data_IF_880483330869
#
_entry.id   IF_880483330869
#
_cell.length_a   1.000
_cell.length_b   1.000
_cell.length_c   1.000
_cell.angle_alpha   90.00
_cell.angle_beta   90.00
_cell.angle_gamma   90.00
#
_symmetry.space_group_name_H-M   'P 1'
#
loop_
_entity.id
_entity.type
_entity.pdbx_description
1 polymer ?
#
# COMPACT_ATOMS: atom_id res chain seq x y z
N UNK A 1 39.34 53.36 -23.99
CA UNK A 1 39.23 51.92 -24.51
C UNK A 1 39.24 51.23 -23.37
N UNK A 2 40.11 51.23 -22.14
CA UNK A 2 39.96 50.72 -21.09
C UNK A 2 38.62 50.35 -20.45
N UNK A 3 37.49 51.11 -20.08
CA UNK A 3 36.27 50.56 -19.85
C UNK A 3 35.21 49.92 -20.56
N UNK A 4 35.44 49.92 -22.23
CA UNK A 4 34.77 48.81 -23.01
C UNK A 4 35.90 47.29 -23.08
N UNK A 5 36.30 47.23 -22.19
CA UNK A 5 37.01 46.29 -22.16
C UNK A 5 36.91 45.16 -21.11
N UNK A 6 36.52 46.29 -20.02
CA UNK A 6 35.96 45.60 -18.73
C UNK A 6 34.93 45.23 -18.71
N UNK A 7 33.97 45.59 -19.31
CA UNK A 7 32.68 45.80 -19.20
C UNK A 7 32.08 44.30 -20.67
N UNK A 8 33.08 43.86 -21.47
CA UNK A 8 33.38 42.44 -22.46
C UNK A 8 33.60 41.82 -21.31
N UNK A 9 34.68 41.82 -20.26
CA UNK A 9 35.10 40.77 -19.43
C UNK A 9 34.04 40.31 -18.08
N UNK A 10 33.10 41.10 -18.39
CA UNK A 10 32.18 41.34 -17.03
C UNK A 10 30.83 40.30 -17.33
N UNK A 11 30.39 41.41 -18.68
CA UNK A 11 29.09 40.46 -19.67
C UNK A 11 29.90 38.70 -20.37
N UNK A 12 30.96 38.51 -19.82
CA UNK A 12 31.33 37.23 -20.66
C UNK A 12 31.14 36.53 -19.09
N UNK A 13 31.65 37.02 -18.15
CA UNK A 13 32.04 36.08 -16.89
C UNK A 13 30.05 35.51 -16.02
N UNK A 14 29.55 36.99 -16.55
CA UNK A 14 28.28 36.72 -16.47
C UNK A 14 27.42 35.40 -16.65
N UNK A 15 27.59 35.35 -18.33
CA UNK A 15 26.98 34.47 -19.25
C UNK A 15 27.72 33.33 -18.70
N UNK A 16 29.29 33.08 -18.52
CA UNK A 16 29.52 31.85 -17.97
C UNK A 16 28.74 31.31 -16.74
N UNK A 17 28.79 31.85 -15.60
CA UNK A 17 27.78 32.05 -14.53
C UNK A 17 26.44 31.00 -14.65
N UNK A 18 25.40 32.16 -15.84
CA UNK A 18 24.54 31.60 -16.04
C UNK A 18 24.78 30.39 -16.85
N UNK A 19 24.93 29.62 -17.43
CA UNK A 19 25.54 28.30 -18.17
C UNK A 19 25.67 27.73 -17.08
N UNK A 20 27.08 27.46 -16.41
CA UNK A 20 26.99 26.68 -15.21
C UNK A 20 25.84 26.63 -14.86
N UNK A 21 24.97 27.78 -13.64
CA UNK A 21 23.78 27.22 -13.26
C UNK A 21 22.69 26.83 -14.06
N UNK A 22 22.55 26.49 -15.18
CA UNK A 22 21.88 26.02 -16.12
C UNK A 22 21.79 24.70 -16.21
N UNK A 23 23.46 24.48 -16.01
CA UNK A 23 23.76 23.07 -16.26
C UNK A 23 23.80 22.29 -15.00
N UNK A 24 23.70 23.03 -14.16
CA UNK A 24 23.54 22.60 -12.48
C UNK A 24 22.21 22.10 -12.48
N UNK A 25 21.07 23.35 -12.26
CA UNK A 25 19.74 23.14 -12.23
C UNK A 25 19.27 22.32 -13.13
N UNK A 26 19.66 22.09 -14.86
CA UNK A 26 18.84 20.69 -15.45
C UNK A 26 19.75 19.60 -15.10
N UNK A 27 21.10 19.07 -14.34
CA UNK A 27 21.31 18.13 -13.81
C UNK A 27 21.04 17.19 -12.54
N UNK A 28 19.92 18.57 -11.72
CA UNK A 28 18.86 18.33 -10.41
C UNK A 28 17.71 18.00 -10.92
N UNK A 29 16.94 18.63 -12.00
CA UNK A 29 15.75 18.16 -12.26
C UNK A 29 15.94 16.75 -12.81
N UNK A 30 17.12 16.34 -13.41
CA UNK A 30 17.25 15.35 -14.61
C UNK A 30 17.00 14.13 -12.96
N UNK A 31 17.90 14.34 -12.66
CA UNK A 31 18.13 13.13 -10.88
C UNK A 31 17.52 13.22 -9.73
N UNK A 32 16.48 14.07 -10.08
CA UNK A 32 14.68 13.88 -9.43
C UNK A 32 13.68 13.49 -10.46
N UNK A 33 13.77 13.73 -11.26
CA UNK A 33 13.03 12.81 -12.11
C UNK A 33 13.21 11.51 -12.37
N UNK A 34 14.34 11.38 -12.39
CA UNK A 34 14.77 9.76 -12.43
C UNK A 34 14.57 9.07 -10.89
N UNK A 35 14.57 9.91 -9.88
CA UNK A 35 14.20 9.26 -8.12
C UNK A 35 12.48 9.10 -8.32
N UNK A 36 11.89 9.97 -9.28
CA UNK A 36 10.13 9.92 -8.69
C UNK A 36 9.98 8.28 -9.61
N UNK A 37 10.76 8.58 -11.12
CA UNK A 37 10.56 7.75 -11.86
C UNK A 37 10.51 5.84 -11.12
N UNK A 38 11.57 6.44 -10.61
CA UNK A 38 11.83 4.80 -10.04
C UNK A 38 10.73 4.52 -8.77
N UNK A 39 11.14 5.57 -7.85
CA UNK A 39 10.22 5.49 -6.46
C UNK A 39 8.18 5.21 -7.32
N UNK A 40 8.11 5.28 -8.11
CA UNK A 40 6.90 5.42 -8.76
C UNK A 40 6.68 4.04 -9.20
N UNK A 41 7.29 3.69 -10.19
CA UNK A 41 7.84 2.30 -10.47
C UNK A 41 7.91 1.15 -9.56
N UNK A 42 8.49 1.21 -8.70
CA UNK A 42 8.89 0.28 -7.36
C UNK A 42 7.51 0.51 -6.32
N UNK A 43 6.89 1.58 -6.21
CA UNK A 43 5.26 1.64 -5.75
C UNK A 43 3.95 0.64 -6.07
N UNK A 44 3.98 1.13 -8.09
CA UNK A 44 3.03 0.63 -8.81
C UNK A 44 3.52 -1.17 -8.65
N UNK A 45 4.84 -1.91 -8.54
CA UNK A 45 5.16 -3.09 -8.48
C UNK A 45 4.38 -3.38 -7.01
N UNK A 46 4.77 -2.84 -6.19
CA UNK A 46 3.88 -3.33 -4.49
C UNK A 46 2.84 -3.34 -4.48
N UNK A 47 2.29 -2.07 -5.21
CA UNK A 47 0.56 -1.97 -5.06
C UNK A 47 -0.04 -3.49 -5.70
N UNK A 48 0.35 -3.68 -7.01
CA UNK A 48 0.09 -4.66 -8.12
C UNK A 48 0.49 -6.00 -7.28
N UNK A 49 1.29 -6.05 -7.23
CA UNK A 49 1.77 -7.45 -5.80
C UNK A 49 0.85 -7.46 -4.75
N UNK A 50 0.77 -6.38 -3.86
CA UNK A 50 -0.23 -6.41 -3.02
C UNK A 50 -1.75 -7.14 -3.17
N UNK A 51 -2.10 -6.38 -4.34
CA UNK A 51 -3.51 -6.95 -4.99
C UNK A 51 -3.53 -8.60 -5.53
N UNK A 52 -2.74 -8.81 -5.94
CA UNK A 52 -2.46 -10.26 -6.62
C UNK A 52 -2.75 -10.93 -5.59
N UNK A 53 -1.84 -10.76 -4.08
CA UNK A 53 -1.68 -11.74 -2.67
C UNK A 53 -3.35 -11.33 -2.22
N UNK A 54 -3.49 -10.62 -2.29
CA UNK A 54 -4.85 -10.30 -1.30
C UNK A 54 -6.17 -11.17 -2.19
N UNK A 55 -5.81 -10.92 -3.28
CA UNK A 55 -7.11 -11.88 -4.07
C UNK A 55 -6.66 -13.41 -4.16
N UNK A 56 -5.68 -13.70 -3.86
CA UNK A 56 -5.21 -15.13 -3.59
C UNK A 56 -5.44 -15.63 -2.37
N UNK A 57 -5.29 -15.01 -1.06
CA UNK A 57 -5.92 -14.82 0.43
C UNK A 57 -7.57 -15.17 0.34
N UNK A 58 -7.93 -14.05 -0.54
CA UNK A 58 -9.72 -13.74 -0.55
C UNK A 58 -9.95 -15.60 -1.19
N UNK A 59 -9.21 -15.54 -2.49
CA UNK A 59 -10.00 -17.17 -2.87
C UNK A 59 -9.50 -18.07 -2.01
N UNK A 60 -8.32 -18.39 -1.48
CA UNK A 60 -8.21 -19.53 -0.46
C UNK A 60 -8.94 -19.63 0.37
N UNK A 61 -9.30 -18.10 0.78
CA UNK A 61 -10.33 -18.58 2.33
C UNK A 61 -11.86 -18.67 1.89
N UNK A 62 -12.23 -18.58 0.70
CA UNK A 62 -13.56 -18.86 0.13
C UNK A 62 -13.83 -20.32 1.10
N UNK A 63 -15.25 -20.49 1.27
CA UNK A 63 -15.85 -21.68 2.28
C UNK A 63 -15.84 -22.81 1.44
N UNK A 64 -16.39 -22.63 0.15
CA UNK A 64 -15.85 -23.70 -0.59
C UNK A 64 -14.38 -24.66 -1.12
N UNK A 65 -13.76 -23.57 -0.90
CA UNK A 65 -11.99 -24.31 -1.07
C UNK A 65 -11.52 -24.81 0.38
N UNK A 66 -11.79 -24.02 1.17
CA UNK A 66 -12.03 -24.63 2.77
C UNK A 66 -12.30 -25.38 2.83
N UNK A 67 -13.44 -26.18 2.56
CA UNK A 67 -14.40 -27.26 3.18
C UNK A 67 -13.86 -28.42 2.65
N UNK A 68 -13.16 -28.15 1.09
CA UNK A 68 -12.58 -29.63 0.20
C UNK A 68 -11.00 -29.58 0.76
N UNK A 69 -10.41 -28.18 1.24
CA UNK A 69 -9.05 -28.57 0.89
C UNK A 69 -8.41 -27.87 2.80
N UNK A 70 -9.11 -28.17 3.78
CA UNK A 70 -8.46 -27.83 5.15
C UNK A 70 -7.38 -28.32 5.39
N UNK A 71 -7.97 -29.94 5.16
CA UNK A 71 -6.84 -31.01 5.59
C UNK A 71 -5.73 -30.81 4.63
N UNK A 72 -5.39 -30.25 3.45
CA UNK A 72 -4.54 -30.53 2.75
C UNK A 72 -3.10 -29.30 4.00
N UNK A 73 -2.06 -30.02 4.05
CA UNK A 73 -0.99 -29.09 4.53
C UNK A 73 -0.05 -28.23 3.47
N UNK A 74 -0.37 -28.93 2.48
CA UNK A 74 0.20 -27.60 1.18
C UNK A 74 -1.06 -26.36 1.28
N UNK A 75 -1.47 -26.91 1.59
CA UNK A 75 -2.95 -25.44 1.17
C UNK A 75 -2.66 -24.24 2.34
N UNK A 76 -2.48 -25.08 3.98
CA UNK A 76 -2.45 -23.87 5.21
C UNK A 76 -0.79 -23.36 4.97
N UNK A 77 0.02 -24.01 4.43
CA UNK A 77 1.67 -23.87 4.20
C UNK A 77 0.96 -22.31 3.11
N UNK A 78 0.44 -22.30 1.84
CA UNK A 78 0.83 -21.36 1.20
C UNK A 78 -0.49 -20.20 1.35
N UNK A 79 -1.59 -20.65 2.72
CA UNK A 79 -2.53 -19.25 2.70
C UNK A 79 -1.40 -18.60 4.00
N UNK A 80 -0.88 -19.11 4.96
CA UNK A 80 0.52 -18.91 5.53
C UNK A 80 1.47 -18.05 4.80
N UNK A 81 2.11 -18.07 3.55
CA UNK A 81 3.18 -17.91 2.83
C UNK A 81 2.50 -16.36 2.26
N UNK A 82 1.19 -16.36 2.25
CA UNK A 82 0.86 -15.37 1.25
C UNK A 82 0.25 -14.30 2.44
N UNK A 83 0.14 -14.81 3.14
CA UNK A 83 -0.23 -13.77 5.04
C UNK A 83 0.93 -13.40 5.42
N UNK A 84 2.35 -13.85 4.91
CA UNK A 84 3.63 -13.13 5.18
C UNK A 84 4.04 -12.21 4.42
N UNK A 85 3.86 -12.59 2.93
CA UNK A 85 3.68 -11.39 2.03
C UNK A 85 3.46 -10.20 1.87
N UNK A 86 1.97 -10.55 2.43
CA UNK A 86 1.17 -9.15 2.63
C UNK A 86 1.69 -8.30 3.89
N UNK A 87 2.50 -8.77 5.00
CA UNK A 87 3.33 -8.16 5.89
C UNK A 87 4.49 -7.43 5.24
N UNK A 88 4.95 -8.13 4.12
CA UNK A 88 6.53 -7.33 3.80
C UNK A 88 6.49 -6.09 2.54
N UNK A 89 5.04 -6.09 2.03
CA UNK A 89 4.53 -5.14 1.22
C UNK A 89 4.15 -4.24 1.83
N UNK A 90 3.15 -4.26 3.29
CA UNK A 90 3.33 -3.14 4.16
C UNK A 90 4.56 -2.81 4.75
N UNK A 91 4.23 -1.30 4.44
CA UNK A 91 5.81 -0.85 5.43
C UNK A 91 5.70 -0.39 7.17
N UNK A 92 4.37 -0.85 7.41
CA UNK A 92 3.68 -0.18 8.66
C UNK A 92 4.17 1.44 9.01
N UNK A 93 4.28 1.64 7.89
CA UNK A 93 4.65 3.05 8.32
C UNK A 93 3.24 4.12 8.13
N UNK A 94 1.81 3.57 8.01
CA UNK A 94 1.09 4.15 7.86
C UNK A 94 -0.38 3.32 9.00
N UNK A 95 -1.08 4.30 9.71
CA UNK A 95 -2.02 3.36 10.50
C UNK A 95 -3.10 2.47 10.03
N UNK A 96 -2.96 2.85 8.51
CA UNK A 96 -3.99 2.14 7.24
C UNK A 96 -3.40 1.04 7.00
N UNK A 97 -2.28 0.75 7.43
CA UNK A 97 -1.50 -0.62 7.17
C UNK A 97 -1.92 -1.75 7.80
N UNK A 98 -1.87 -1.10 9.71
CA UNK A 98 -2.27 -1.78 10.40
C UNK A 98 -3.74 -2.14 10.54
N UNK A 99 -4.73 -1.75 10.02
CA UNK A 99 -5.84 -2.31 9.61
C UNK A 99 -6.10 -3.49 8.74
N UNK A 100 -5.24 -3.23 7.68
CA UNK A 100 -4.98 -4.62 6.62
C UNK A 100 -4.68 -6.02 6.83
N UNK A 101 -3.53 -5.30 7.83
CA UNK A 101 -2.77 -6.61 8.82
C UNK A 101 -3.61 -7.59 9.79
N UNK A 102 -4.09 -6.65 10.97
CA UNK A 102 -5.10 -7.22 11.89
C UNK A 102 -6.41 -7.82 11.32
N UNK A 103 -7.17 -7.70 10.05
CA UNK A 103 -7.84 -7.89 9.24
C UNK A 103 -7.72 -8.98 8.96
N UNK A 104 -6.64 -9.28 8.21
CA UNK A 104 -5.72 -10.54 7.59
C UNK A 104 -5.64 -11.57 8.50
N UNK A 105 -5.38 -10.78 9.72
CA UNK A 105 -4.09 -12.14 10.77
C UNK A 105 -5.99 -12.67 11.60
N UNK A 106 -6.92 -12.10 11.52
CA UNK A 106 -8.47 -12.46 12.00
C UNK A 106 -8.51 -13.78 10.94
N UNK A 107 -8.39 -12.98 9.82
CA UNK A 107 -9.08 -13.96 8.68
C UNK A 107 -8.06 -15.48 8.90
N UNK A 108 -7.01 -15.23 9.05
CA UNK A 108 -5.69 -16.63 8.57
C UNK A 108 -6.39 -17.37 10.20
N UNK A 109 -6.05 -16.73 11.29
CA UNK A 109 -6.59 -17.50 12.28
C UNK A 109 -7.44 -17.98 12.45
N UNK A 110 -9.07 -17.49 11.59
CA UNK A 110 -10.01 -18.18 11.69
C UNK A 110 -10.39 -19.15 10.78
N UNK A 111 -9.37 -19.47 9.55
CA UNK A 111 -9.10 -20.55 9.07
C UNK A 111 -8.03 -21.56 9.59
N UNK A 112 -6.80 -21.34 10.43
CA UNK A 112 -6.73 -22.14 11.26
C UNK A 112 -7.45 -22.63 12.75
N UNK A 113 -8.36 -21.75 12.85
CA UNK A 113 -8.94 -22.65 14.36
C UNK A 113 -10.22 -23.68 14.02
N UNK A 114 -10.49 -23.50 12.61
CA UNK A 114 -11.29 -24.15 11.87
C UNK A 114 -10.59 -25.36 11.62
N UNK A 115 -9.61 -25.71 11.30
CA UNK A 115 -8.86 -26.83 10.82
C UNK A 115 -8.59 -27.69 12.04
N UNK A 116 -8.77 -26.80 13.04
CA UNK A 116 -8.47 -27.75 14.18
C UNK A 116 -9.95 -28.26 15.09
N UNK A 117 -11.11 -27.65 14.97
CA UNK A 117 -12.13 -27.73 15.84
C UNK A 117 -13.60 -28.09 14.80
N UNK A 118 -13.63 -27.32 13.27
CA UNK A 118 -14.58 -27.95 12.70
C UNK A 118 -15.83 -27.03 12.94
N UNK A 119 -16.22 -26.15 13.55
CA UNK A 119 -17.09 -25.80 14.12
C UNK A 119 -17.80 -24.93 12.94
N UNK A 120 -19.40 -24.97 12.61
CA UNK A 120 -20.06 -24.60 11.85
C UNK A 120 -20.30 -22.45 12.05
N UNK A 121 -19.32 -22.39 13.65
CA UNK A 121 -19.75 -21.25 13.64
C UNK A 121 -18.31 -20.21 13.09
N UNK A 122 -17.34 -21.23 12.92
CA UNK A 122 -16.06 -20.52 12.40
C UNK A 122 -16.45 -20.09 10.90
N UNK A 123 -16.91 -21.38 10.05
CA UNK A 123 -17.08 -20.59 9.02
C UNK A 123 -17.60 -19.54 8.43
N UNK A 124 -19.05 -18.96 9.22
CA UNK A 124 -19.52 -17.74 9.36
C UNK A 124 -18.77 -16.87 9.44
N UNK A 125 -17.55 -16.43 10.79
CA UNK A 125 -16.55 -16.05 10.93
C UNK A 125 -15.95 -15.72 9.80
N UNK A 126 -15.08 -16.91 9.43
CA UNK A 126 -14.29 -17.06 7.90
C UNK A 126 -14.96 -15.86 6.62
N UNK A 127 -16.27 -16.20 6.37
CA UNK A 127 -17.13 -15.59 5.87
C UNK A 127 -17.00 -13.97 6.00
N UNK A 128 -17.21 -13.29 6.95
CA UNK A 128 -17.38 -12.37 7.12
C UNK A 128 -16.03 -11.63 7.35
N UNK A 129 -14.67 -12.05 7.38
CA UNK A 129 -13.28 -11.84 8.13
C UNK A 129 -13.22 -11.87 6.17
N UNK A 130 -13.28 -12.55 5.29
CA UNK A 130 -12.72 -12.98 4.29
C UNK A 130 -13.44 -11.02 3.24
N UNK A 131 -14.82 -11.07 3.36
CA UNK A 131 -15.20 -9.98 3.05
C UNK A 131 -14.86 -8.83 3.30
N UNK A 132 -14.50 -8.55 4.51
CA UNK A 132 -14.06 -7.34 5.36
C UNK A 132 -12.71 -6.72 4.58
N UNK A 133 -11.68 -8.11 4.69
CA UNK A 133 -10.22 -8.51 3.90
C UNK A 133 -10.14 -7.51 2.33
N UNK A 134 -11.21 -8.12 2.12
CA UNK A 134 -11.07 -7.72 0.43
C UNK A 134 -11.51 -6.74 0.06
N UNK A 135 -12.47 -5.79 1.21
CA UNK A 135 -12.79 -4.51 0.85
C UNK A 135 -11.74 -3.72 1.53
N UNK A 136 -11.24 -4.05 2.70
CA UNK A 136 -10.02 -3.21 2.78
C UNK A 136 -8.84 -3.23 2.31
N UNK A 137 -8.55 -4.39 1.29
CA UNK A 137 -7.51 -4.77 0.85
C UNK A 137 -7.90 -3.37 -0.93
N UNK A 138 -8.90 -3.31 -0.84
CA UNK A 138 -9.15 -2.78 -2.21
C UNK A 138 -8.97 -1.44 -1.45
N UNK A 139 -9.92 -1.18 -1.15
CA UNK A 139 -10.07 0.12 -0.06
C UNK A 139 -8.26 1.17 -0.03
N UNK A 140 -7.77 0.17 0.48
CA UNK A 140 -5.22 0.15 0.29
C UNK A 140 -5.71 0.61 -0.95
N UNK A 141 -5.73 -0.08 -1.52
CA UNK A 141 -4.48 -0.25 -2.97
C UNK A 141 -5.14 0.82 -3.99
N UNK A 142 -6.63 1.01 -3.81
CA UNK A 142 -7.19 2.35 -4.87
C UNK A 142 -7.01 3.41 -4.04
N UNK A 143 -6.46 3.52 -2.97
CA UNK A 143 -5.68 4.53 -2.06
C UNK A 143 -4.51 4.96 -2.75
N UNK A 144 -3.69 3.86 -2.54
CA UNK A 144 -1.92 3.85 -3.22
C UNK A 144 -2.16 4.44 -4.57
N UNK A 145 -2.99 3.95 -5.45
CA UNK A 145 -2.94 4.27 -6.76
C UNK A 145 -3.41 5.72 -6.87
N UNK A 146 -4.27 6.62 -6.39
CA UNK A 146 -4.53 7.55 -6.32
C UNK A 146 -3.21 8.71 -5.86
N UNK A 147 -2.99 8.49 -4.93
CA UNK A 147 -1.36 8.32 -4.32
C UNK A 147 0.10 8.59 -5.31
N UNK A 148 -0.14 7.31 -6.05
CA UNK A 148 1.07 7.39 -7.27
C UNK A 148 0.60 7.82 -8.26
N UNK A 149 -0.72 8.18 -8.96
CA UNK A 149 -1.41 9.02 -10.01
C UNK A 149 -0.56 10.47 -9.60
N UNK A 150 -0.69 10.95 -8.47
CA UNK A 150 -0.28 12.20 -7.95
C UNK A 150 0.77 12.64 -7.82
N UNK A 151 2.00 11.44 -7.19
CA UNK A 151 3.37 11.47 -7.74
C UNK A 151 3.35 11.64 -8.96
N UNK A 152 3.29 11.23 -10.03
CA UNK A 152 3.74 10.73 -11.40
C UNK A 152 3.31 12.32 -12.02
N UNK A 153 2.58 12.91 -11.40
CA UNK A 153 2.51 14.76 -11.99
C UNK A 153 3.16 15.65 -11.15
N UNK A 154 4.13 15.05 -10.49
CA UNK A 154 5.26 15.72 -9.66
C UNK A 154 5.29 16.32 -8.28
N UNK A 155 3.51 15.87 -7.73
CA UNK A 155 3.25 16.03 -6.20
C UNK A 155 3.95 15.31 -5.38
N UNK A 156 4.28 15.90 -4.18
CA UNK A 156 4.76 14.91 -3.00
C UNK A 156 3.94 14.25 -2.34
N UNK A 157 3.12 13.48 -1.90
CA UNK A 157 2.80 12.62 -1.11
C UNK A 157 2.93 12.56 0.37
N UNK A 158 2.54 12.95 1.11
CA UNK A 158 3.13 12.94 2.99
C UNK A 158 2.37 11.81 3.24
N UNK A 159 2.55 11.04 4.53
CA UNK A 159 1.54 9.93 5.35
C UNK A 159 0.48 11.09 5.69
N UNK A 160 -0.08 11.78 5.69
CA UNK A 160 -0.91 12.90 6.69
C UNK A 160 -2.25 12.73 5.08
N UNK A 161 -1.29 12.78 3.91
CA UNK A 161 -2.53 12.94 2.63
C UNK A 161 -2.69 11.74 2.83
N UNK A 162 -2.02 10.64 2.26
CA UNK A 162 -2.29 9.34 2.44
C UNK A 162 -3.67 9.51 3.01
N UNK A 163 -3.35 9.07 4.43
CA UNK A 163 -4.40 9.24 5.59
C UNK A 163 -5.71 9.77 5.07
N UNK A 164 -5.56 11.18 4.70
CA UNK A 164 -6.86 11.68 4.31
C UNK A 164 -7.15 11.44 3.06
N UNK A 165 -6.88 11.09 2.30
CA UNK A 165 -7.35 10.15 0.92
C UNK A 165 -8.30 8.83 1.39
N UNK A 166 -7.55 7.88 2.43
CA UNK A 166 -8.23 6.40 3.10
C UNK A 166 -9.54 6.85 3.81
N UNK A 167 -9.52 7.84 4.26
CA UNK A 167 -10.87 8.23 5.08
C UNK A 167 -11.43 8.71 4.67
N UNK A 168 -11.18 9.58 2.94
CA UNK A 168 -12.13 10.21 2.35
C UNK A 168 -13.02 8.82 1.43
N UNK A 169 -12.18 7.83 1.07
CA UNK A 169 -12.59 6.53 0.06
C UNK A 169 -13.22 5.44 0.92
N UNK A 170 -12.84 5.61 2.62
CA UNK A 170 -13.38 4.30 3.57
C UNK A 170 -14.48 4.66 3.33
N UNK A 171 -15.40 5.65 3.55
CA UNK A 171 -17.32 5.96 3.74
C UNK A 171 -17.62 5.14 1.86
N UNK A 172 -16.41 5.07 0.87
CA UNK A 172 -17.67 4.71 -0.04
C UNK A 172 -17.28 3.13 -0.04
N UNK A 173 -16.00 2.38 0.38
CA UNK A 173 -15.56 1.05 0.29
C UNK A 173 -16.71 -0.08 1.81
N UNK A 174 -16.67 0.81 2.48
CA UNK A 174 -17.34 0.10 3.73
C UNK A 174 -18.36 0.69 4.12
N UNK A 175 -19.70 -0.28 4.22
CA UNK A 175 -20.53 0.18 5.17
C UNK A 175 -20.47 0.42 6.70
N UNK A 176 -21.54 0.52 7.35
CA UNK A 176 -21.64 0.73 8.63
C UNK A 176 -21.49 -0.38 9.34
N UNK A 177 -21.80 -1.43 8.94
CA UNK A 177 -21.12 -2.92 9.90
C UNK A 177 -19.96 -3.62 9.23
N UNK A 178 -19.67 -3.38 8.09
CA UNK A 178 -17.86 -3.09 8.19
C UNK A 178 -16.88 -2.77 9.03
N UNK A 179 -17.28 -1.14 9.35
CA UNK A 179 -16.86 -0.27 10.39
C UNK A 179 -16.68 -0.92 11.51
N UNK A 180 -18.31 -1.00 11.83
CA UNK A 180 -17.99 -2.16 13.44
C UNK A 180 -17.47 -2.82 12.87
N UNK A 181 -17.47 -3.76 12.15
CA UNK A 181 -16.47 -4.76 12.46
C UNK A 181 -15.24 -4.35 12.73
N UNK A 182 -14.40 -3.59 11.85
CA UNK A 182 -12.92 -3.66 11.92
C UNK A 182 -12.60 -2.63 13.12
N UNK A 183 -13.01 -1.56 13.69
CA UNK A 183 -13.20 -1.15 15.15
C UNK A 183 -13.14 -2.42 15.97
N UNK A 184 -13.74 -3.26 16.15
CA UNK A 184 -14.17 -4.40 16.97
C UNK A 184 -12.87 -5.14 16.99
N UNK A 185 -12.22 -5.29 15.71
CA UNK A 185 -10.60 -6.10 15.27
C UNK A 185 -10.05 -5.66 15.86
N UNK A 186 -9.34 -4.39 15.60
CA UNK A 186 -8.89 -3.90 16.05
C UNK A 186 -8.37 -3.08 17.61
N UNK A 187 -9.51 -3.45 18.23
CA UNK A 187 -9.91 -2.90 19.40
C UNK A 187 -9.15 -4.04 20.49
N UNK A 188 -9.34 -5.16 20.22
CA UNK A 188 -8.64 -6.31 20.47
C UNK A 188 -7.63 -6.91 20.05
N UNK A 189 -7.23 -6.29 19.31
CA UNK A 189 -5.57 -5.99 19.22
C UNK A 189 -4.45 -5.28 20.08
N UNK A 190 -5.19 -4.16 20.37
CA UNK A 190 -4.58 -3.88 21.21
C UNK A 190 -4.13 -4.00 22.81
N UNK A 191 -4.63 -4.82 23.15
CA UNK A 191 -4.08 -5.69 24.41
C UNK A 191 -3.35 -6.73 24.30
N UNK A 192 -2.18 -6.74 23.78
CA UNK A 192 -1.05 -7.69 23.45
C UNK A 192 0.26 -6.50 23.07
#
# INVERSE_FOLDING_TARGET
MEISYIFQILTLLVSICILVLNILFSRIEKSREYLLENITKQRNYDMLKMREISAEICALTDVEIIEKKVCEVDYLEKLILDSKHIYFLLKRYYKEDREVIEVKDKLVNSVINYCNDREPRNILQIQKYNKLFNKIAELFNYTAWQCIKEQAIGKRITTTEFSTLYIKYRTQYLSLEDEMMLISVISNSAHF
#
